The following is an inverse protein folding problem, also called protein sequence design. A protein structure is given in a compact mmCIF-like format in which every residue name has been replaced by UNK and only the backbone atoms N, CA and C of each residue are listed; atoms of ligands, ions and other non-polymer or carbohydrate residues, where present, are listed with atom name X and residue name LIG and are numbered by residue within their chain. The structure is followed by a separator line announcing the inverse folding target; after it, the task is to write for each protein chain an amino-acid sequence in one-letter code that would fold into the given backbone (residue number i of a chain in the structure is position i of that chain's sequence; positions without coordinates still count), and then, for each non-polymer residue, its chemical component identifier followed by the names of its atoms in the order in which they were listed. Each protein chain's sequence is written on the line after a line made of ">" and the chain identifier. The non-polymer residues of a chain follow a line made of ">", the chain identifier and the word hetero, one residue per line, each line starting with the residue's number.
data_IF_516964287540
#
_entry.id   IF_516964287540
#
_cell.length_a   1.000
_cell.length_b   1.000
_cell.length_c   1.000
_cell.angle_alpha   90.00
_cell.angle_beta   90.00
_cell.angle_gamma   90.00
#
_symmetry.space_group_name_H-M   'P 1'
#
loop_
_entity.id
_entity.type
_entity.pdbx_description
1 polymer ?
#
# COMPACT_ATOMS: atom_id res chain seq x y z
N UNK A 1 20.20 -39.28 -36.61
CA UNK A 1 20.99 -38.93 -35.29
C UNK A 1 20.63 -37.16 -35.28
N UNK A 2 21.37 -36.43 -36.33
CA UNK A 2 21.32 -34.43 -36.29
C UNK A 2 19.63 -34.10 -36.05
N UNK A 3 18.93 -34.48 -36.95
CA UNK A 3 17.28 -33.80 -36.12
C UNK A 3 16.41 -34.38 -35.47
N UNK A 4 16.93 -35.11 -34.52
CA UNK A 4 16.94 -35.82 -32.73
C UNK A 4 17.22 -34.29 -32.22
N UNK A 5 18.71 -34.42 -32.24
CA UNK A 5 19.64 -33.40 -31.55
C UNK A 5 19.35 -32.27 -31.67
N UNK A 6 18.96 -31.63 -33.21
CA UNK A 6 18.49 -30.68 -33.36
C UNK A 6 16.70 -30.28 -32.78
N UNK A 7 15.79 -31.57 -32.88
CA UNK A 7 14.74 -31.36 -32.44
C UNK A 7 14.49 -31.58 -30.62
N UNK A 8 15.03 -31.94 -30.08
CA UNK A 8 15.45 -32.12 -28.54
C UNK A 8 15.89 -30.48 -27.85
N UNK A 9 17.03 -30.22 -28.63
CA UNK A 9 17.82 -28.81 -28.17
C UNK A 9 16.27 -27.65 -29.02
N UNK A 10 15.95 -27.64 -29.76
CA UNK A 10 15.00 -26.52 -30.10
C UNK A 10 13.42 -26.95 -29.30
N UNK A 11 13.15 -28.20 -28.89
CA UNK A 11 11.94 -28.36 -27.66
C UNK A 11 12.81 -28.01 -26.86
N UNK A 12 13.35 -28.24 -26.31
CA UNK A 12 14.63 -27.14 -24.76
C UNK A 12 14.07 -25.82 -25.05
N UNK A 13 14.27 -25.00 -26.23
CA UNK A 13 13.88 -23.29 -26.90
C UNK A 13 13.20 -23.03 -26.95
N UNK A 14 11.79 -24.44 -26.65
CA UNK A 14 10.50 -23.89 -27.10
C UNK A 14 9.72 -23.63 -25.45
N UNK A 15 10.17 -24.36 -24.90
CA UNK A 15 9.73 -24.68 -23.32
C UNK A 15 10.55 -24.01 -22.64
N UNK A 16 10.76 -22.59 -22.93
CA UNK A 16 12.02 -21.50 -21.92
C UNK A 16 11.41 -21.40 -20.86
N UNK A 17 9.74 -21.19 -20.85
CA UNK A 17 9.51 -20.62 -19.42
C UNK A 17 8.94 -21.57 -18.45
N UNK A 18 9.32 -22.90 -18.83
CA UNK A 18 9.27 -23.54 -17.30
C UNK A 18 10.63 -25.09 -17.06
N UNK A 19 11.61 -24.92 -18.83
CA UNK A 19 12.32 -25.76 -18.25
C UNK A 19 13.90 -24.71 -17.96
N UNK A 20 13.99 -23.17 -18.26
CA UNK A 20 14.91 -22.62 -17.75
C UNK A 20 14.52 -22.13 -16.23
N UNK A 21 13.43 -21.92 -15.41
CA UNK A 21 13.06 -21.90 -14.26
C UNK A 21 13.26 -22.86 -13.65
N UNK A 22 13.38 -24.36 -13.73
CA UNK A 22 13.22 -25.66 -13.27
C UNK A 22 14.54 -25.62 -13.30
N UNK A 23 15.82 -25.12 -13.99
CA UNK A 23 17.09 -25.44 -14.41
C UNK A 23 18.12 -24.28 -13.66
N UNK A 24 17.25 -23.28 -13.05
CA UNK A 24 17.52 -22.04 -12.03
C UNK A 24 17.58 -22.33 -10.91
N UNK A 25 15.84 -23.02 -10.53
CA UNK A 25 15.66 -23.72 -9.47
C UNK A 25 16.55 -24.74 -8.92
N UNK A 26 16.83 -25.76 -9.59
CA UNK A 26 18.19 -26.32 -9.62
C UNK A 26 19.49 -26.10 -8.95
N UNK A 27 20.04 -25.33 -10.04
CA UNK A 27 20.96 -24.48 -9.18
C UNK A 27 21.13 -23.63 -7.94
N UNK A 28 20.39 -23.22 -7.77
CA UNK A 28 19.69 -22.38 -6.59
C UNK A 28 19.45 -23.26 -5.76
N UNK A 29 18.79 -24.80 -5.89
CA UNK A 29 18.42 -25.50 -4.40
C UNK A 29 20.43 -26.37 -3.91
N UNK A 30 21.03 -26.16 -5.50
CA UNK A 30 22.56 -26.76 -5.25
C UNK A 30 23.33 -25.89 -4.39
N UNK A 31 23.36 -24.74 -4.26
CA UNK A 31 23.97 -23.55 -3.49
C UNK A 31 23.58 -23.29 -2.60
N UNK A 32 22.15 -23.21 -1.84
CA UNK A 32 21.29 -22.95 -0.66
C UNK A 32 20.99 -24.32 -0.12
N UNK A 33 20.39 -25.29 -1.02
CA UNK A 33 19.85 -26.31 -0.44
C UNK A 33 18.44 -26.10 -0.20
N UNK A 34 17.59 -27.42 -0.33
CA UNK A 34 16.35 -27.45 -0.63
C UNK A 34 15.23 -26.93 0.92
N UNK A 35 16.35 -27.09 2.13
CA UNK A 35 15.60 -26.24 3.28
C UNK A 35 15.68 -25.06 3.54
N UNK A 36 16.42 -24.01 2.81
CA UNK A 36 16.96 -22.57 3.22
C UNK A 36 15.59 -21.72 2.07
N UNK A 37 15.41 -21.94 1.28
CA UNK A 37 14.05 -21.82 0.10
C UNK A 37 12.82 -21.66 1.15
N UNK A 38 12.31 -22.80 1.48
CA UNK A 38 11.25 -22.58 2.77
C UNK A 38 11.06 -21.86 3.66
N UNK A 39 12.76 -21.88 4.11
CA UNK A 39 12.83 -21.11 5.71
C UNK A 39 12.64 -19.69 5.49
N UNK A 40 13.21 -19.27 4.31
CA UNK A 40 13.43 -17.77 3.91
C UNK A 40 11.87 -17.65 2.91
N UNK A 41 11.46 -18.03 2.87
CA UNK A 41 10.01 -17.54 2.20
C UNK A 41 8.90 -17.66 3.26
N UNK A 42 8.88 -18.00 4.36
CA UNK A 42 8.42 -18.40 5.65
C UNK A 42 8.95 -16.93 6.80
N UNK A 43 10.57 -16.88 6.59
CA UNK A 43 10.20 -15.75 7.34
C UNK A 43 10.20 -14.16 6.77
N UNK A 44 10.10 -14.00 5.12
CA UNK A 44 9.90 -13.03 4.71
C UNK A 44 8.18 -12.91 4.70
N UNK A 45 7.67 -13.63 4.52
CA UNK A 45 6.00 -14.04 4.31
C UNK A 45 5.48 -13.65 6.06
N UNK A 46 6.22 -13.55 6.79
CA UNK A 46 5.87 -13.05 8.33
C UNK A 46 5.79 -11.51 8.24
N UNK A 47 7.68 -11.44 7.94
CA UNK A 47 7.47 -10.20 7.59
C UNK A 47 6.60 -8.71 6.91
N UNK A 48 6.70 -9.70 5.58
CA UNK A 48 5.35 -8.75 4.73
C UNK A 48 4.31 -8.82 5.48
N UNK A 49 3.54 -9.53 6.37
CA UNK A 49 2.40 -9.51 7.15
C UNK A 49 2.10 -8.70 8.04
N UNK A 50 3.40 -8.65 9.02
CA UNK A 50 3.61 -7.55 9.81
C UNK A 50 3.72 -6.37 9.43
N UNK A 51 4.53 -5.84 8.40
CA UNK A 51 4.60 -4.74 7.55
C UNK A 51 3.23 -4.30 7.37
N UNK A 52 2.33 -5.09 6.70
CA UNK A 52 0.97 -4.77 6.34
C UNK A 52 0.09 -4.44 7.23
N UNK A 53 0.41 -5.59 8.62
CA UNK A 53 -0.62 -4.95 9.88
C UNK A 53 -0.47 -4.07 10.44
N UNK A 54 1.24 -3.25 10.37
CA UNK A 54 1.46 -2.49 11.25
C UNK A 54 1.13 -1.16 10.13
N UNK A 55 1.13 -1.13 9.15
CA UNK A 55 0.80 -0.01 8.20
C UNK A 55 -0.53 0.40 8.06
N UNK A 56 -1.65 -0.80 8.17
CA UNK A 56 -2.65 -0.62 8.52
C UNK A 56 -3.30 0.11 9.46
N UNK A 57 -2.81 -0.28 10.77
CA UNK A 57 -2.77 0.03 12.45
C UNK A 57 -2.65 1.35 12.21
N UNK A 58 -1.58 2.04 11.79
CA UNK A 58 -1.00 3.48 11.55
C UNK A 58 -1.99 4.15 10.69
N UNK A 59 -2.70 4.14 9.45
CA UNK A 59 -3.96 4.30 8.57
C UNK A 59 -5.25 4.35 9.20
N UNK A 60 -5.31 3.75 9.74
CA UNK A 60 -6.60 3.64 10.94
C UNK A 60 -6.42 4.73 12.24
N UNK A 61 -5.28 5.11 12.88
CA UNK A 61 -5.22 5.70 13.42
C UNK A 61 -5.05 7.24 12.97
N UNK A 62 -4.73 7.64 11.80
CA UNK A 62 -4.61 8.83 11.09
C UNK A 62 -6.06 9.27 11.27
N UNK A 63 -6.69 8.31 10.12
CA UNK A 63 -8.15 8.19 9.59
C UNK A 63 -9.22 8.78 10.87
N UNK A 64 -8.88 7.96 12.12
CA UNK A 64 -9.56 8.27 13.30
C UNK A 64 -9.37 9.27 14.17
N UNK A 65 -8.25 9.78 14.23
CA UNK A 65 -7.50 11.23 14.83
C UNK A 65 -7.85 12.19 13.90
N UNK A 66 -7.96 12.31 12.76
CA UNK A 66 -8.82 13.10 11.91
C UNK A 66 -10.59 13.44 11.94
N UNK A 67 -10.70 12.32 12.61
CA UNK A 67 -12.29 12.40 12.76
C UNK A 67 -12.88 12.62 14.07
N UNK A 68 -11.99 13.28 15.13
CA UNK A 68 -12.13 13.83 16.00
C UNK A 68 -11.98 15.11 16.36
N UNK A 69 -12.08 16.16 15.60
CA UNK A 69 -12.54 17.36 15.97
C UNK A 69 -14.00 18.14 15.52
N UNK A 70 -15.39 18.24 16.38
CA UNK A 70 -16.30 18.69 15.68
C UNK A 70 -16.17 19.89 17.22
N UNK A 71 -15.29 20.90 16.61
CA UNK A 71 -16.01 22.45 17.22
C UNK A 71 -16.89 22.83 16.69
N UNK A 72 -18.45 22.51 17.55
CA UNK A 72 -19.74 22.50 18.07
C UNK A 72 -19.83 23.70 18.62
N UNK A 73 -20.13 25.47 17.95
CA UNK A 73 -20.47 26.38 18.67
C UNK A 73 -21.86 26.12 18.91
N UNK A 74 -21.45 25.58 20.70
CA UNK A 74 -23.39 26.13 20.90
C UNK A 74 -22.97 26.67 22.24
N UNK A 75 -23.76 27.68 22.85
CA UNK A 75 -25.00 28.89 22.69
C UNK A 75 -24.52 30.43 22.97
N UNK A 76 -25.95 30.70 23.01
CA UNK A 76 -27.09 31.20 22.93
C UNK A 76 -27.91 32.50 22.05
N UNK A 77 -29.16 32.31 21.64
CA UNK A 77 -29.44 33.52 21.24
C UNK A 77 -30.14 34.39 21.99
N UNK A 78 -29.73 35.44 22.40
CA UNK A 78 -30.72 36.99 23.04
C UNK A 78 -31.30 37.75 21.98
N UNK A 79 -32.33 37.50 21.83
CA UNK A 79 -32.99 38.69 21.15
C UNK A 79 -33.71 39.40 22.32
N UNK A 80 -33.16 40.97 22.14
CA UNK A 80 -33.88 41.74 22.28
C UNK A 80 -33.40 43.32 22.32
N UNK A 81 -33.79 44.17 21.60
CA UNK A 81 -34.12 45.46 20.67
C UNK A 81 -33.54 46.54 22.02
N UNK A 82 -33.76 48.14 21.48
CA UNK A 82 -34.27 48.35 19.90
C UNK A 82 -33.05 49.48 19.40
N UNK A 83 -34.01 49.79 17.79
CA UNK A 83 -33.96 50.75 17.24
C UNK A 83 -33.66 52.06 17.70
N UNK A 84 -32.66 52.37 16.80
CA UNK A 84 -31.81 53.81 16.80
C UNK A 84 -30.65 54.15 15.75
N UNK A 85 -30.69 55.03 14.78
CA UNK A 85 -30.90 56.17 14.85
C UNK A 85 -29.93 56.24 13.22
N UNK A 86 -31.58 57.00 12.21
CA UNK A 86 -30.83 57.21 10.73
C UNK A 86 -29.80 58.93 10.99
N UNK A 87 -28.69 58.65 10.62
CA UNK A 87 -27.70 59.79 10.51
C UNK A 87 -26.78 60.08 9.60
N UNK A 88 -27.27 60.49 8.25
CA UNK A 88 -26.20 60.66 7.37
C UNK A 88 -24.83 61.68 8.05
N UNK A 89 -23.79 62.02 8.24
CA UNK A 89 -23.57 63.24 7.29
C UNK A 89 -21.99 63.16 6.93
N UNK A 90 -21.74 63.41 5.72
CA UNK A 90 -20.32 64.25 4.84
C UNK A 90 -19.11 63.64 5.04
N UNK A 91 -18.76 63.33 4.11
CA UNK A 91 -18.00 64.03 3.47
C UNK A 91 -16.65 63.67 3.20
N UNK A 92 -15.58 62.86 2.22
CA UNK A 92 -14.40 63.17 1.90
C UNK A 92 -14.18 61.96 0.74
N UNK A 93 -13.53 62.15 -0.95
CA UNK A 93 -12.68 63.67 -1.43
C UNK A 93 -12.81 63.07 -2.56
#
# INVERSE_FOLDING_TARGET
>A
MTAVFVKSSFLILQDIGMSELLLIAVVVLLLFGGKKIPELMRGLGKGIREFNDAKNNVRQEIEEGMREKPVQPSAPATTDVPTKEAVDPHHNA
#
